data_IF_212228399242
#
_entry.id   IF_212228399242
#
_cell.length_a   1.000
_cell.length_b   1.000
_cell.length_c   1.000
_cell.angle_alpha   90.00
_cell.angle_beta   90.00
_cell.angle_gamma   90.00
#
_symmetry.space_group_name_H-M   'P 1'
#
loop_
_entity.id
_entity.type
_entity.pdbx_description
1 polymer ?
#
# COMPACT_ATOMS: atom_id res chain seq x y z
N UNK A 1 18.28 -5.87 51.07
CA UNK A 1 19.02 -6.49 49.29
C UNK A 1 17.76 -6.23 48.44
N UNK A 2 18.31 -5.53 47.58
CA UNK A 2 17.41 -5.10 46.27
C UNK A 2 18.39 -5.60 45.04
N UNK A 3 18.08 -6.39 44.39
CA UNK A 3 17.94 -7.46 43.31
C UNK A 3 17.73 -6.35 41.83
N UNK A 4 18.52 -5.46 41.43
CA UNK A 4 18.71 -4.84 40.22
C UNK A 4 18.70 -5.80 39.02
N UNK A 5 17.76 -6.17 38.25
CA UNK A 5 17.49 -6.84 37.46
C UNK A 5 17.71 -6.17 36.03
N UNK A 6 18.98 -6.21 35.32
CA UNK A 6 19.51 -5.69 33.76
C UNK A 6 19.26 -6.76 33.11
N UNK A 7 18.03 -6.30 32.33
CA UNK A 7 17.06 -6.40 30.96
C UNK A 7 18.77 -5.42 30.31
N UNK A 8 19.35 -6.66 29.24
CA UNK A 8 20.22 -6.82 28.37
C UNK A 8 19.31 -6.48 27.16
N UNK A 9 19.76 -5.16 26.27
CA UNK A 9 18.84 -4.76 24.73
C UNK A 9 19.90 -5.93 23.98
N UNK A 10 19.32 -6.99 23.08
CA UNK A 10 19.83 -7.35 22.55
C UNK A 10 19.80 -7.03 21.10
N UNK A 11 20.84 -5.51 21.17
CA UNK A 11 20.51 -4.67 19.34
C UNK A 11 21.12 -6.00 18.53
N UNK A 12 20.29 -6.35 17.74
CA UNK A 12 20.59 -7.33 16.42
C UNK A 12 21.02 -6.74 15.21
N UNK A 13 22.58 -6.76 15.27
CA UNK A 13 22.97 -6.10 14.06
C UNK A 13 22.38 -7.05 12.71
N UNK A 14 22.29 -5.77 12.21
CA UNK A 14 21.56 -6.61 10.86
C UNK A 14 23.02 -7.16 9.97
N UNK A 15 23.55 -8.11 9.91
CA UNK A 15 24.00 -8.16 8.96
C UNK A 15 23.92 -8.36 7.46
N UNK A 16 24.63 -7.80 6.74
CA UNK A 16 24.14 -7.95 5.43
C UNK A 16 23.84 -8.80 4.83
N UNK A 17 23.80 -9.48 3.74
CA UNK A 17 23.64 -10.83 2.98
C UNK A 17 24.79 -10.34 2.00
N UNK A 18 25.51 -11.39 2.18
CA UNK A 18 26.72 -11.09 1.14
C UNK A 18 25.99 -11.15 -0.65
N UNK A 19 26.65 -10.00 -1.40
CA UNK A 19 26.07 -9.40 -2.45
C UNK A 19 26.26 -10.78 -3.14
N UNK A 20 25.41 -10.75 -3.83
CA UNK A 20 25.41 -12.31 -4.80
C UNK A 20 25.76 -11.65 -6.40
N UNK A 21 26.24 -13.09 -7.18
CA UNK A 21 26.17 -12.36 -8.51
C UNK A 21 25.24 -11.88 -9.46
N UNK A 22 25.40 -10.99 -10.14
CA UNK A 22 24.55 -10.56 -10.97
C UNK A 22 23.69 -11.64 -12.09
N UNK A 23 22.70 -11.66 -12.01
CA UNK A 23 21.92 -12.75 -12.51
C UNK A 23 20.81 -12.35 -13.76
N UNK A 24 21.11 -12.23 -14.79
CA UNK A 24 20.19 -12.16 -16.09
C UNK A 24 19.29 -12.85 -16.14
N UNK A 25 17.90 -11.87 -16.37
CA UNK A 25 16.60 -12.81 -16.97
C UNK A 25 16.64 -12.72 -18.47
N UNK A 26 16.97 -13.42 -19.30
CA UNK A 26 16.14 -13.11 -20.60
C UNK A 26 14.60 -13.55 -20.87
N UNK A 27 14.22 -13.16 -21.36
CA UNK A 27 12.53 -13.65 -21.74
C UNK A 27 12.78 -14.77 -22.47
N UNK A 28 13.66 -14.99 -23.50
CA UNK A 28 13.35 -16.23 -24.12
C UNK A 28 13.76 -17.54 -23.66
N UNK A 29 14.25 -17.53 -22.17
CA UNK A 29 14.96 -18.70 -21.75
C UNK A 29 13.69 -19.36 -21.01
N UNK A 30 12.64 -19.40 -21.31
CA UNK A 30 11.31 -20.23 -21.24
C UNK A 30 11.09 -20.38 -19.57
N UNK A 31 11.57 -19.42 -18.79
CA UNK A 31 11.43 -19.25 -17.46
C UNK A 31 10.68 -18.33 -16.88
N UNK A 32 9.98 -17.25 -17.81
CA UNK A 32 8.76 -16.18 -17.35
C UNK A 32 7.56 -17.00 -18.10
N UNK A 33 6.70 -16.82 -16.39
CA UNK A 33 5.87 -17.93 -16.91
C UNK A 33 4.43 -16.22 -16.89
N UNK A 34 4.05 -16.35 -18.36
CA UNK A 34 3.53 -15.35 -19.23
C UNK A 34 2.06 -15.77 -19.08
N UNK A 35 1.02 -14.78 -18.50
CA UNK A 35 -0.22 -14.49 -18.08
C UNK A 35 -0.56 -13.75 -18.26
N UNK A 36 -1.92 -13.82 -19.32
CA UNK A 36 -2.59 -12.85 -20.06
C UNK A 36 -2.35 -12.54 -21.37
N UNK A 37 -3.45 -12.58 -22.61
CA UNK A 37 -3.35 -12.72 -23.83
C UNK A 37 -2.48 -11.45 -24.51
N UNK A 38 -1.98 -10.75 -24.16
CA UNK A 38 -1.55 -9.51 -24.32
C UNK A 38 0.10 -8.91 -23.80
N UNK A 39 0.30 -10.12 -23.44
CA UNK A 39 1.85 -10.30 -22.88
C UNK A 39 2.24 -11.16 -24.08
N UNK A 40 3.45 -10.86 -24.47
CA UNK A 40 4.13 -11.52 -25.79
C UNK A 40 6.17 -11.20 -25.25
N UNK A 41 6.48 -12.13 -25.85
CA UNK A 41 8.10 -11.91 -25.87
C UNK A 41 8.27 -11.53 -27.62
N UNK A 42 8.76 -10.39 -27.74
CA UNK A 42 9.36 -9.78 -29.16
C UNK A 42 10.59 -9.80 -29.37
N UNK A 43 10.90 -9.30 -30.80
CA UNK A 43 13.08 -8.94 -31.07
C UNK A 43 12.11 -7.14 -31.43
N UNK A 44 12.78 -6.21 -31.06
CA UNK A 44 12.67 -4.89 -31.88
C UNK A 44 13.84 -4.12 -31.72
N UNK A 45 14.65 -3.95 -33.26
CA UNK A 45 15.60 -3.31 -33.29
C UNK A 45 16.99 -4.22 -32.81
N UNK A 46 16.69 -5.44 -32.85
CA UNK A 46 17.66 -6.13 -32.29
C UNK A 46 17.79 -6.85 -31.08
N UNK A 47 17.33 -6.12 -30.03
CA UNK A 47 16.58 -6.52 -28.58
C UNK A 47 15.79 -7.32 -28.23
N UNK A 48 16.15 -7.97 -27.39
CA UNK A 48 14.68 -8.83 -26.78
C UNK A 48 14.16 -8.46 -25.92
N UNK A 49 12.85 -8.43 -26.02
CA UNK A 49 11.70 -7.52 -25.39
C UNK A 49 10.33 -9.17 -25.16
N UNK A 50 9.60 -7.57 -23.59
CA UNK A 50 8.67 -8.29 -23.41
C UNK A 50 7.48 -7.17 -23.89
N UNK A 51 6.84 -7.35 -24.42
CA UNK A 51 5.81 -6.33 -24.85
C UNK A 51 4.65 -6.57 -24.09
N UNK A 52 3.63 -5.91 -23.61
CA UNK A 52 2.48 -5.80 -22.59
C UNK A 52 1.78 -4.60 -22.99
N UNK A 53 0.49 -5.05 -22.73
CA UNK A 53 -0.40 -4.32 -22.79
C UNK A 53 -1.49 -4.59 -21.91
N UNK A 54 -1.54 -5.99 -21.54
CA UNK A 54 -1.99 -6.34 -20.53
C UNK A 54 -1.84 -7.75 -20.05
N UNK A 55 -1.56 -7.91 -18.48
CA UNK A 55 -0.98 -9.21 -18.29
C UNK A 55 0.31 -8.90 -16.95
N UNK A 56 0.26 -10.57 -16.52
CA UNK A 56 2.07 -10.07 -15.85
C UNK A 56 2.53 -11.08 -16.51
N UNK A 57 3.91 -11.16 -16.30
CA UNK A 57 4.88 -12.24 -16.30
C UNK A 57 5.80 -12.40 -14.70
N UNK A 58 5.31 -13.08 -14.71
CA UNK A 58 6.15 -13.83 -13.49
C UNK A 58 7.99 -14.53 -13.56
N UNK A 59 8.32 -14.19 -12.31
CA UNK A 59 9.89 -14.91 -12.47
C UNK A 59 9.72 -15.66 -11.09
N UNK A 60 9.20 -16.68 -11.47
CA UNK A 60 9.13 -17.32 -10.15
C UNK A 60 10.32 -18.63 -9.46
N UNK A 61 11.34 -18.54 -10.26
CA UNK A 61 12.82 -19.07 -10.02
C UNK A 61 13.68 -18.23 -9.25
N UNK A 62 13.46 -16.94 -9.07
CA UNK A 62 14.24 -16.19 -8.61
C UNK A 62 13.99 -15.66 -7.40
N UNK A 63 14.83 -15.73 -6.22
CA UNK A 63 13.93 -15.54 -4.44
C UNK A 63 14.96 -13.58 -4.32
N UNK A 64 14.64 -12.94 -4.06
CA UNK A 64 15.18 -11.70 -3.59
C UNK A 64 14.70 -11.08 -2.72
N UNK A 65 15.47 -10.41 -1.36
CA UNK A 65 14.89 -10.07 -0.26
C UNK A 65 15.59 -8.86 -0.38
N UNK A 66 16.72 -8.49 -0.16
CA UNK A 66 17.31 -7.11 -0.04
C UNK A 66 18.46 -7.28 -1.52
N UNK A 67 18.46 -6.12 -2.31
CA UNK A 67 19.49 -5.88 -3.24
C UNK A 67 18.88 -5.16 -4.40
N UNK A 68 19.41 -5.00 -5.33
CA UNK A 68 19.04 -4.17 -7.08
C UNK A 68 18.34 -5.01 -7.51
N UNK A 69 17.58 -4.72 -8.33
CA UNK A 69 16.83 -5.02 -9.79
C UNK A 69 17.02 -3.43 -10.90
N UNK A 70 17.13 -4.18 -11.92
CA UNK A 70 17.03 -3.03 -13.05
C UNK A 70 16.17 -3.70 -14.32
N UNK A 71 15.73 -2.57 -14.93
CA UNK A 71 15.48 -3.17 -16.49
C UNK A 71 15.09 -1.95 -17.82
N UNK A 72 14.93 -2.46 -18.49
CA UNK A 72 15.08 -0.77 -19.28
C UNK A 72 13.61 -0.98 -19.87
N UNK A 73 12.62 -0.38 -19.88
CA UNK A 73 11.37 0.34 -20.28
C UNK A 73 11.10 1.19 -21.08
N UNK A 74 10.09 0.85 -22.31
CA UNK A 74 9.87 1.52 -23.31
C UNK A 74 8.29 2.09 -23.15
N UNK A 75 7.63 3.28 -22.98
CA UNK A 75 6.71 3.41 -22.88
C UNK A 75 5.46 4.34 -23.33
N UNK A 76 4.03 4.42 -23.27
CA UNK A 76 3.93 4.98 -24.47
C UNK A 76 2.86 6.29 -23.68
N UNK A 77 2.30 7.38 -24.28
CA UNK A 77 1.18 7.77 -23.78
C UNK A 77 0.11 7.49 -22.99
N UNK A 78 -0.68 6.01 -23.81
CA UNK A 78 -1.75 5.48 -23.36
C UNK A 78 -1.98 5.99 -21.74
N UNK A 79 -3.19 6.25 -21.07
CA UNK A 79 -3.56 6.02 -20.19
C UNK A 79 -3.52 4.56 -19.51
N UNK A 80 -2.37 4.14 -18.72
CA UNK A 80 -1.64 2.78 -18.48
C UNK A 80 -1.15 2.89 -17.42
N UNK A 81 -0.78 1.51 -16.45
CA UNK A 81 -0.09 1.61 -15.51
C UNK A 81 0.87 0.08 -15.63
N UNK A 82 2.02 0.29 -15.33
CA UNK A 82 3.43 -0.47 -15.72
C UNK A 82 4.03 -0.92 -14.36
N UNK A 83 4.11 -1.99 -13.95
CA UNK A 83 4.73 -2.49 -12.94
C UNK A 83 5.88 -3.07 -12.48
N UNK A 84 6.85 -2.72 -11.56
CA UNK A 84 7.28 -3.81 -10.99
C UNK A 84 6.84 -4.51 -9.72
N UNK A 85 6.32 -5.55 -9.31
CA UNK A 85 5.97 -6.35 -8.26
C UNK A 85 7.36 -7.20 -7.82
N UNK A 86 7.76 -7.24 -6.29
CA UNK A 86 8.88 -7.62 -5.70
C UNK A 86 8.42 -8.38 -4.57
N UNK A 87 9.52 -8.70 -3.94
CA UNK A 87 9.10 -9.64 -2.77
C UNK A 87 8.15 -10.65 -2.68
N UNK A 88 7.20 -11.42 -4.05
CA UNK A 88 6.09 -12.20 -4.44
C UNK A 88 6.56 -13.21 -3.42
N UNK A 89 5.75 -13.34 -1.97
CA UNK A 89 5.28 -14.60 -1.02
C UNK A 89 4.63 -15.44 -1.97
N UNK A 90 3.28 -15.33 -3.08
CA UNK A 90 2.75 -15.78 -3.37
C UNK A 90 1.66 -14.62 -4.28
N UNK A 91 1.13 -15.22 -5.25
CA UNK A 91 0.23 -14.31 -6.15
C UNK A 91 -0.62 -13.46 -5.77
N UNK A 92 -0.52 -12.48 -5.61
CA UNK A 92 -1.49 -11.21 -4.80
C UNK A 92 -1.17 -11.00 -3.33
N UNK A 93 0.38 -11.50 -3.13
CA UNK A 93 1.27 -10.93 -1.89
C UNK A 93 2.58 -10.70 -1.97
N UNK A 94 2.69 -9.08 -2.19
CA UNK A 94 3.72 -8.88 -3.07
C UNK A 94 3.66 -7.05 -2.30
N UNK A 95 4.92 -6.22 -3.01
CA UNK A 95 5.04 -4.83 -2.45
C UNK A 95 5.34 -4.90 -4.12
N UNK A 96 4.55 -3.18 -4.66
CA UNK A 96 4.54 -2.88 -6.54
C UNK A 96 5.38 -1.51 -6.23
N UNK A 97 5.88 -1.24 -6.96
CA UNK A 97 6.18 -0.04 -7.70
C UNK A 97 5.54 -0.12 -9.00
N UNK A 98 4.63 0.98 -9.38
CA UNK A 98 4.30 1.13 -10.66
C UNK A 98 4.75 2.53 -11.61
N UNK A 99 4.71 3.30 -12.58
CA UNK A 99 4.62 4.27 -13.87
C UNK A 99 3.76 4.39 -14.49
N UNK A 100 2.91 5.55 -14.20
CA UNK A 100 1.94 6.05 -14.77
C UNK A 100 2.60 7.21 -15.92
N UNK A 101 2.57 6.63 -17.25
CA UNK A 101 2.90 7.35 -18.32
C UNK A 101 2.06 8.15 -18.28
N UNK A 102 1.26 8.24 -18.33
CA UNK A 102 -0.41 9.01 -18.82
C UNK A 102 -0.26 10.69 -18.02
N UNK A 103 0.53 10.47 -16.50
CA UNK A 103 0.90 11.49 -15.45
C UNK A 103 2.52 11.88 -15.25
N UNK A 104 3.09 11.64 -16.41
CA UNK A 104 4.25 12.08 -17.04
C UNK A 104 4.49 13.52 -16.40
N UNK A 105 5.33 13.99 -15.95
CA UNK A 105 5.76 15.14 -14.64
C UNK A 105 5.00 15.72 -13.93
N UNK A 106 3.23 14.11 -13.32
CA UNK A 106 3.04 15.12 -12.22
C UNK A 106 3.13 14.49 -11.31
N UNK A 107 2.75 14.86 -9.68
CA UNK A 107 3.21 14.29 -8.55
C UNK A 107 3.00 13.28 -8.32
N UNK A 108 2.29 12.29 -8.71
CA UNK A 108 2.20 11.01 -8.62
C UNK A 108 2.39 9.86 -9.72
N UNK A 109 3.19 10.57 -10.94
CA UNK A 109 3.81 9.88 -12.20
C UNK A 109 4.39 8.47 -11.67
N UNK A 110 5.21 8.38 -10.68
CA UNK A 110 5.65 6.80 -10.00
C UNK A 110 4.42 6.41 -8.72
N UNK A 111 4.80 5.17 -8.33
CA UNK A 111 3.74 4.88 -6.94
C UNK A 111 4.43 3.81 -6.66
N UNK A 112 4.74 3.98 -4.92
CA UNK A 112 4.51 2.55 -4.30
C UNK A 112 3.14 2.01 -3.75
N UNK A 113 2.93 1.09 -3.28
CA UNK A 113 1.49 0.24 -2.86
C UNK A 113 1.77 -1.32 -2.53
N UNK A 114 1.60 -1.05 -1.31
CA UNK A 114 1.64 -2.94 -0.83
C UNK A 114 0.52 -3.52 -1.50
N UNK A 115 0.34 -4.82 -1.71
CA UNK A 115 -0.87 -5.15 -2.20
C UNK A 115 -1.01 -6.79 -1.44
N UNK A 116 -1.97 -6.99 -1.08
CA UNK A 116 -2.76 -7.78 0.11
C UNK A 116 -4.02 -8.63 -0.71
N UNK A 117 -3.78 -9.95 -0.45
CA UNK A 117 -5.16 -10.56 -1.14
C UNK A 117 -5.50 -10.19 -1.97
N UNK A 118 -4.39 -9.64 -3.14
CA UNK A 118 -4.55 -9.59 -4.77
C UNK A 118 -5.29 -7.50 -4.55
N UNK A 119 -5.27 -7.62 -3.52
CA UNK A 119 -5.64 -5.43 -3.47
C UNK A 119 -4.67 -5.11 -3.24
N UNK A 120 -4.39 -3.88 -4.58
CA UNK A 120 -3.23 -2.66 -4.54
C UNK A 120 -3.94 -1.65 -3.53
N UNK A 121 -3.00 -1.22 -2.32
CA UNK A 121 -3.71 -0.70 -1.26
C UNK A 121 -2.89 1.09 -1.77
N UNK A 122 -3.10 1.13 -3.35
CA UNK A 122 -2.57 2.28 -3.81
C UNK A 122 -3.20 3.54 -3.31
N UNK A 123 -4.71 3.71 -3.09
CA UNK A 123 -5.31 4.60 -2.09
C UNK A 123 -5.21 5.09 -0.71
N UNK A 124 -4.35 4.09 0.18
CA UNK A 124 -4.23 4.40 0.79
C UNK A 124 -2.17 4.55 1.43
N UNK A 125 -1.82 4.28 0.18
CA UNK A 125 0.20 5.08 -0.29
C UNK A 125 -0.09 6.07 -0.80
N UNK A 126 0.26 7.03 -0.84
CA UNK A 126 0.12 8.63 -1.37
C UNK A 126 0.83 9.41 -0.57
N UNK A 127 1.32 10.57 -1.24
CA UNK A 127 1.95 11.43 -1.12
C UNK A 127 3.77 11.43 -0.79
N UNK A 128 4.38 11.84 0.22
CA UNK A 128 5.66 11.93 0.53
C UNK A 128 6.12 10.53 1.16
N UNK A 129 6.78 10.06 0.19
CA UNK A 129 7.01 8.92 0.54
C UNK A 129 7.07 7.45 -0.06
N UNK A 130 5.60 7.66 -0.89
CA UNK A 130 4.68 6.70 -1.34
C UNK A 130 5.01 7.40 -3.26
N UNK A 131 4.47 8.58 -3.28
CA UNK A 131 4.35 8.78 -4.49
C UNK A 131 5.57 9.81 -4.73
N UNK A 132 6.08 10.42 -6.26
CA UNK A 132 6.61 10.96 -6.67
C UNK A 132 6.62 11.60 -8.29
N UNK A 133 6.59 12.75 -8.65
CA UNK A 133 6.61 13.20 -10.07
C UNK A 133 8.41 12.20 -10.75
N UNK A 134 7.54 11.83 -11.92
CA UNK A 134 8.93 11.37 -12.71
C UNK A 134 8.27 12.26 -14.08
N UNK A 135 9.45 12.32 -15.60
CA UNK A 135 9.08 12.60 -16.88
C UNK A 135 9.99 11.42 -17.63
N UNK A 136 8.53 10.84 -18.04
CA UNK A 136 8.93 9.56 -19.35
C UNK A 136 8.85 10.73 -20.99
N UNK A 137 9.67 9.92 -21.47
CA UNK A 137 10.25 10.41 -22.67
C UNK A 137 9.46 9.02 -23.51
N UNK A 138 7.73 9.51 -24.36
CA UNK A 138 7.32 7.82 -25.31
C UNK A 138 8.45 7.66 -26.13
N UNK A 139 8.06 6.00 -26.29
CA UNK A 139 8.90 5.51 -27.24
C UNK A 139 10.48 5.71 -26.53
N UNK A 140 10.77 6.23 -26.31
CA UNK A 140 12.17 6.30 -25.61
C UNK A 140 12.52 5.02 -24.70
N UNK A 141 13.81 4.28 -24.75
CA UNK A 141 14.22 3.56 -23.36
C UNK A 141 14.36 4.19 -22.61
N UNK A 142 14.06 4.14 -21.21
CA UNK A 142 14.37 4.35 -20.43
C UNK A 142 14.76 3.48 -19.11
N UNK A 143 15.94 3.29 -18.43
CA UNK A 143 16.35 2.71 -17.43
C UNK A 143 15.75 2.69 -15.97
N UNK A 144 15.18 1.91 -15.61
CA UNK A 144 14.82 1.96 -14.48
C UNK A 144 15.52 0.84 -13.74
N UNK A 145 15.78 1.66 -12.30
CA UNK A 145 16.74 0.72 -11.13
C UNK A 145 15.15 0.84 -10.08
N UNK A 146 15.59 -0.50 -9.08
CA UNK A 146 15.02 -0.16 -7.77
C UNK A 146 15.84 -0.90 -6.48
N UNK A 147 15.79 -0.44 -5.52
CA UNK A 147 16.91 -0.75 -4.74
C UNK A 147 16.23 -1.01 -3.55
N UNK A 148 16.55 -2.35 -2.34
CA UNK A 148 15.38 -3.15 -1.68
C UNK A 148 16.57 -2.65 -0.24
N UNK A 149 16.38 -2.46 0.54
CA UNK A 149 17.43 -2.65 1.85
C UNK A 149 16.48 -2.98 2.89
N UNK A 150 15.73 -4.09 3.98
CA UNK A 150 15.00 -4.11 4.80
C UNK A 150 13.30 -3.26 4.29
N UNK A 151 12.95 -2.66 4.75
CA UNK A 151 11.81 -2.14 4.96
C UNK A 151 12.05 -1.20 3.98
N UNK A 152 12.99 -0.25 3.33
CA UNK A 152 13.07 0.83 2.57
C UNK A 152 13.14 0.25 0.90
N UNK A 153 12.69 0.74 0.42
CA UNK A 153 13.22 1.14 -1.34
C UNK A 153 13.71 2.21 -1.60
N UNK A 154 14.45 2.26 -2.77
CA UNK A 154 14.56 3.76 -4.10
C UNK A 154 14.09 3.31 -5.32
N UNK A 155 13.34 4.00 -5.87
CA UNK A 155 13.29 4.11 -7.45
C UNK A 155 14.08 5.00 -8.22
N UNK A 156 14.76 4.82 -9.50
CA UNK A 156 15.17 5.05 -10.07
C UNK A 156 14.72 5.24 -11.42
N UNK A 157 15.03 6.36 -11.82
CA UNK A 157 14.05 6.05 -13.33
C UNK A 157 14.96 7.29 -14.56
N UNK A 158 15.44 6.81 -15.50
CA UNK A 158 16.44 7.35 -16.10
C UNK A 158 17.99 8.07 -15.24
N UNK A 159 17.69 8.53 -14.83
CA UNK A 159 19.06 9.48 -13.42
C UNK A 159 18.92 8.34 -12.86
N UNK A 160 19.89 7.97 -12.61
CA UNK A 160 20.75 6.62 -11.59
C UNK A 160 21.45 7.33 -10.45
N UNK A 161 21.30 8.47 -10.45
CA UNK A 161 22.26 9.52 -9.31
C UNK A 161 21.27 9.96 -8.20
N UNK A 162 20.28 10.41 -8.69
CA UNK A 162 19.13 10.52 -8.16
C UNK A 162 17.75 9.86 -8.02
N UNK A 163 17.41 8.91 -6.58
CA UNK A 163 16.16 8.31 -7.10
C UNK A 163 15.16 9.15 -7.27
N UNK A 164 14.10 8.87 -8.13
CA UNK A 164 12.79 9.46 -8.13
C UNK A 164 11.46 9.19 -7.13
N UNK A 165 11.99 8.17 -6.61
CA UNK A 165 11.11 7.84 -5.36
C UNK A 165 12.48 7.22 -4.02
N UNK A 166 11.86 7.81 -3.03
CA UNK A 166 12.57 6.58 -1.89
C UNK A 166 11.26 6.39 -0.85
N UNK A 167 11.12 5.23 -0.54
CA UNK A 167 9.94 4.77 0.53
C UNK A 167 10.52 4.45 1.88
N UNK A 168 10.38 5.43 2.24
CA UNK A 168 10.80 5.12 3.98
C UNK A 168 10.69 3.62 4.75
N UNK A 169 9.12 3.35 4.19
CA UNK A 169 8.65 2.09 5.11
C UNK A 169 8.27 1.25 4.26
N UNK A 170 8.36 0.25 3.53
CA UNK A 170 7.58 -0.53 2.78
C UNK A 170 6.49 -1.24 4.02
N UNK A 171 5.04 -1.51 3.59
CA UNK A 171 4.08 -1.58 4.24
C UNK A 171 4.64 -3.33 4.72
N UNK A 172 4.96 -3.92 3.67
CA UNK A 172 5.37 -5.36 4.59
C UNK A 172 6.64 -5.50 4.98
N UNK A 173 6.33 -6.75 5.82
CA UNK A 173 7.72 -7.70 6.22
C UNK A 173 8.71 -7.71 5.35
N UNK A 174 10.19 -7.59 5.52
CA UNK A 174 10.96 -8.05 4.32
C UNK A 174 10.74 -10.27 4.28
N UNK A 175 10.72 -10.12 3.13
CA UNK A 175 11.02 -11.68 2.65
C UNK A 175 11.46 -12.36 1.50
N UNK A 176 12.39 -13.21 1.16
CA UNK A 176 12.77 -13.69 -0.01
C UNK A 176 11.58 -14.03 -1.13
N UNK A 177 11.28 -13.48 -2.19
CA UNK A 177 10.30 -13.69 -2.85
C UNK A 177 10.74 -13.70 -4.21
N UNK A 178 9.60 -13.62 -5.16
CA UNK A 178 9.95 -13.56 -6.97
C UNK A 178 9.52 -12.27 -7.11
N UNK A 179 9.68 -12.18 -8.47
CA UNK A 179 9.42 -10.84 -9.14
C UNK A 179 8.53 -11.10 -10.04
N UNK A 180 7.78 -10.17 -10.72
CA UNK A 180 6.38 -9.54 -11.56
C UNK A 180 6.97 -8.83 -12.00
N UNK A 181 6.79 -8.34 -13.77
CA UNK A 181 6.71 -7.40 -15.05
C UNK A 181 4.72 -7.50 -15.04
N UNK A 182 4.02 -6.21 -15.37
CA UNK A 182 2.82 -6.10 -15.41
C UNK A 182 2.15 -5.04 -16.36
N UNK A 183 1.41 -5.19 -16.98
CA UNK A 183 0.95 -4.06 -17.58
C UNK A 183 -0.29 -3.91 -17.77
N UNK A 184 -1.46 -2.89 -17.28
CA UNK A 184 -2.40 -2.79 -16.76
C UNK A 184 -2.90 -1.84 -17.65
N UNK A 185 -3.70 -1.78 -18.70
CA UNK A 185 -4.76 -0.63 -19.26
C UNK A 185 -6.13 -0.91 -18.81
N UNK A 186 -6.94 0.05 -18.81
CA UNK A 186 -7.99 0.42 -18.27
C UNK A 186 -8.84 0.02 -19.72
N UNK A 187 -9.86 -0.88 -19.25
CA UNK A 187 -10.90 -1.41 -20.44
C UNK A 187 -11.32 -0.25 -21.34
N UNK A 188 -11.75 1.10 -20.50
CA UNK A 188 -12.16 2.05 -21.77
C UNK A 188 -11.11 3.14 -22.47
N UNK A 189 -10.10 2.29 -22.02
CA UNK A 189 -8.38 3.64 -23.13
C UNK A 189 -8.70 3.09 -24.31
N UNK A 190 -8.63 4.36 -24.77
CA UNK A 190 -9.00 3.93 -26.63
C UNK A 190 -7.41 3.50 -27.15
N UNK A 191 -7.34 2.56 -28.22
CA UNK A 191 -6.24 3.11 -29.20
C UNK A 191 -5.59 1.05 -28.90
N UNK A 192 -5.10 0.62 -30.28
CA UNK A 192 -4.02 -0.36 -30.36
C UNK A 192 -2.53 -0.60 -29.52
N UNK A 193 -2.08 -2.20 -29.54
CA UNK A 193 -0.28 -2.18 -29.54
C UNK A 193 -0.38 -1.77 -28.09
N UNK A 194 1.08 -1.99 -27.53
CA UNK A 194 1.63 -1.96 -26.26
C UNK A 194 1.61 -0.60 -25.32
N UNK A 195 1.37 -1.02 -24.04
CA UNK A 195 1.67 0.11 -23.21
C UNK A 195 3.05 0.44 -23.20
N UNK A 196 3.59 -1.01 -22.69
CA UNK A 196 5.04 -0.87 -22.55
C UNK A 196 5.87 -2.11 -23.35
N UNK A 197 7.07 -1.93 -23.39
CA UNK A 197 8.19 -3.10 -23.50
C UNK A 197 9.39 -2.95 -22.34
N UNK A 198 9.46 -3.87 -21.86
CA UNK A 198 10.38 -4.39 -20.91
C UNK A 198 11.66 -5.16 -21.76
N UNK A 199 13.07 -4.75 -21.12
CA UNK A 199 14.23 -5.16 -21.77
C UNK A 199 15.40 -5.23 -20.72
N UNK A 200 16.41 -5.92 -20.70
CA UNK A 200 17.80 -6.54 -19.85
C UNK A 200 17.24 -6.33 -18.66
N UNK A 201 16.64 -7.26 -18.01
CA UNK A 201 16.19 -7.38 -16.69
C UNK A 201 16.99 -8.09 -15.87
N UNK A 202 17.47 -7.85 -15.31
CA UNK A 202 18.77 -8.00 -14.26
C UNK A 202 18.77 -8.08 -12.49
N UNK A 203 18.88 -8.59 -11.57
CA UNK A 203 18.85 -9.13 -10.38
C UNK A 203 20.24 -8.59 -9.72
N UNK A 204 20.30 -8.27 -8.59
CA UNK A 204 21.57 -8.26 -7.72
C UNK A 204 21.47 -8.46 -6.33
N UNK A 205 20.80 -9.71 -5.73
CA UNK A 205 20.91 -10.60 -4.22
C UNK A 205 21.74 -9.73 -3.78
N UNK A 206 21.64 -9.12 -2.53
CA UNK A 206 21.98 -8.62 -1.41
C UNK A 206 23.22 -7.19 -1.81
N UNK A 207 23.04 -6.96 -3.22
CA UNK A 207 23.86 -5.60 -3.41
C UNK A 207 23.32 -4.52 -3.35
N UNK A 208 23.28 -3.48 -2.55
CA UNK A 208 21.85 -2.56 -2.18
C UNK A 208 23.17 -1.21 -2.68
N UNK A 209 22.77 -0.95 -3.79
CA UNK A 209 23.00 0.22 -4.67
C UNK A 209 22.53 1.42 -4.61
N UNK A 210 22.09 2.13 -3.14
CA UNK A 210 21.77 3.04 -2.42
C UNK A 210 21.74 3.39 -1.16
N UNK A 211 22.74 4.39 -0.89
CA UNK A 211 22.64 4.68 0.78
C UNK A 211 21.16 5.28 1.40
N UNK A 212 20.84 4.34 1.98
CA UNK A 212 19.58 4.94 2.84
C UNK A 212 20.24 5.50 4.28
N UNK A 213 21.10 5.47 4.83
CA UNK A 213 22.10 5.92 5.56
C UNK A 213 21.49 7.36 6.38
N UNK A 214 21.39 8.41 5.01
CA UNK A 214 20.45 9.37 5.36
C UNK A 214 18.96 9.41 6.08
N UNK A 215 18.43 8.75 5.67
CA UNK A 215 16.56 8.26 6.32
C UNK A 215 17.16 8.10 7.18
N UNK A 216 15.96 8.42 8.40
CA UNK A 216 15.50 7.95 9.91
C UNK A 216 15.87 6.45 10.24
N UNK A 217 16.36 5.88 11.13
CA UNK A 217 16.05 4.58 11.39
C UNK A 217 15.03 4.03 11.83
N UNK A 218 14.40 4.79 12.34
CA UNK A 218 12.77 4.61 12.49
C UNK A 218 11.71 5.02 11.57
N UNK A 219 10.83 4.71 12.08
CA UNK A 219 9.53 5.24 11.30
C UNK A 219 9.54 6.87 12.27
N UNK A 220 9.01 8.01 11.54
CA UNK A 220 8.74 9.53 11.93
C UNK A 220 8.05 9.07 12.99
N UNK A 221 8.78 9.85 14.29
CA UNK A 221 7.62 10.15 15.48
C UNK A 221 6.49 9.80 15.66
N UNK A 222 5.54 9.25 16.38
CA UNK A 222 4.00 8.91 16.49
C UNK A 222 3.50 10.45 17.29
N UNK A 223 2.86 10.85 15.93
CA UNK A 223 1.82 11.87 16.33
C UNK A 223 0.92 11.92 17.61
N UNK A 224 0.81 12.71 19.00
CA UNK A 224 0.20 12.91 19.91
C UNK A 224 -1.49 12.42 18.94
N UNK A 225 -2.49 11.53 19.72
CA UNK A 225 -3.80 11.62 19.95
C UNK A 225 -4.42 10.75 18.55
N UNK A 226 -3.24 10.21 17.80
CA UNK A 226 -3.65 8.97 16.51
C UNK A 226 -3.82 7.51 17.33
N UNK A 227 -4.96 7.01 16.92
CA UNK A 227 -5.49 5.49 17.58
C UNK A 227 -4.64 4.26 17.03
N UNK A 228 -3.51 4.05 17.73
CA UNK A 228 -3.21 2.84 17.08
C UNK A 228 -3.55 1.46 17.06
N UNK A 229 -4.50 1.21 17.59
CA UNK A 229 -4.89 0.15 17.36
C UNK A 229 -6.25 -0.18 17.07
N UNK A 230 -7.22 -1.39 16.70
CA UNK A 230 -7.95 -1.18 16.64
C UNK A 230 -9.21 -2.29 16.36
N UNK A 231 -9.94 -2.96 17.25
CA UNK A 231 -10.47 -3.93 17.55
C UNK A 231 -11.39 -4.12 15.78
N UNK A 232 -10.92 -5.25 15.27
CA UNK A 232 -11.96 -5.25 13.66
C UNK A 232 -12.77 -6.76 13.59
N UNK A 233 -13.52 -6.69 13.16
CA UNK A 233 -14.11 -7.51 12.89
C UNK A 233 -13.73 -8.63 11.86
N UNK A 234 -14.65 -9.76 11.34
CA UNK A 234 -14.92 -10.54 9.90
C UNK A 234 -15.40 -9.22 9.51
N UNK A 235 -15.29 -9.74 7.62
CA UNK A 235 -16.03 -9.15 7.05
C UNK A 235 -17.45 -9.65 6.87
N UNK A 236 -18.35 -8.37 6.04
CA UNK A 236 -19.63 -8.99 5.84
C UNK A 236 -20.25 -8.52 4.87
N UNK A 237 -21.70 -8.80 4.37
CA UNK A 237 -22.40 -8.13 2.97
C UNK A 237 -22.43 -6.65 3.29
N UNK A 238 -21.84 -5.82 1.97
CA UNK A 238 -21.91 -4.55 1.84
C UNK A 238 -23.65 -3.74 1.95
N UNK A 239 -23.95 -3.33 2.90
CA UNK A 239 -25.20 -2.35 3.03
C UNK A 239 -25.34 -1.62 1.56
N UNK A 240 -26.03 -1.33 0.89
CA UNK A 240 -26.40 -0.21 0.06
C UNK A 240 -26.37 1.01 0.35
N UNK A 241 -26.74 1.33 1.31
CA UNK A 241 -26.88 2.59 1.99
C UNK A 241 -25.76 2.80 3.30
N UNK A 242 -25.88 3.93 3.59
CA UNK A 242 -25.04 3.96 5.08
C UNK A 242 -25.68 3.52 5.99
N UNK A 243 -25.48 2.71 7.19
CA UNK A 243 -26.18 1.85 7.78
C UNK A 243 -26.53 3.26 9.09
N UNK A 244 -27.73 2.80 9.81
CA UNK A 244 -28.50 3.54 10.62
C UNK A 244 -27.77 2.69 12.15
N UNK A 245 -27.63 1.71 11.91
CA UNK A 245 -27.10 0.42 13.10
C UNK A 245 -25.69 0.29 13.06
N UNK A 246 -26.01 -1.11 13.91
CA UNK A 246 -24.54 -1.51 14.31
C UNK A 246 -24.64 -2.97 13.62
N UNK A 247 -24.01 -4.08 12.93
CA UNK A 247 -24.87 -5.44 12.97
C UNK A 247 -24.51 -6.03 14.34
N UNK A 248 -25.38 -7.18 14.01
CA UNK A 248 -25.92 -7.64 15.28
C UNK A 248 -24.00 -8.59 15.63
N UNK A 249 -23.95 -8.87 16.63
CA UNK A 249 -22.77 -9.25 17.43
C UNK A 249 -22.21 -10.82 16.72
N UNK A 250 -23.53 -11.75 16.24
CA UNK A 250 -23.43 -12.96 15.56
C UNK A 250 -22.69 -12.35 14.17
N UNK A 251 -23.05 -11.65 13.59
CA UNK A 251 -22.24 -11.21 12.38
C UNK A 251 -21.03 -10.99 12.15
N UNK A 252 -20.70 -9.81 13.09
CA UNK A 252 -19.09 -9.32 13.73
C UNK A 252 -18.11 -10.44 13.88
N UNK A 253 -18.35 -11.37 14.49
CA UNK A 253 -17.57 -12.44 14.96
C UNK A 253 -16.53 -12.19 16.03
N UNK A 254 -15.81 -12.62 16.58
CA UNK A 254 -14.53 -12.04 17.41
C UNK A 254 -13.66 -11.45 16.61
N UNK A 255 -13.58 -10.15 17.52
CA UNK A 255 -12.87 -8.92 16.99
C UNK A 255 -11.72 -9.26 17.39
N UNK A 256 -10.58 -8.77 16.56
CA UNK A 256 -9.43 -9.15 16.57
C UNK A 256 -8.71 -7.83 16.50
N UNK A 257 -7.64 -7.50 17.32
CA UNK A 257 -6.77 -6.69 17.28
C UNK A 257 -5.37 -6.13 15.87
N UNK A 258 -5.67 -4.87 15.36
CA UNK A 258 -5.16 -4.69 14.66
C UNK A 258 -3.84 -3.80 14.94
N UNK A 259 -3.22 -3.65 14.89
CA UNK A 259 -2.18 -2.42 15.12
C UNK A 259 -2.04 -1.58 13.49
N UNK A 260 -2.32 -0.16 13.83
CA UNK A 260 -2.15 0.68 12.52
C UNK A 260 -0.29 0.70 11.85
N UNK A 261 0.16 1.02 10.65
CA UNK A 261 1.08 1.56 10.30
C UNK A 261 1.80 2.46 10.83
N UNK A 262 2.64 2.90 10.70
CA UNK A 262 3.19 4.18 11.52
C UNK A 262 2.70 5.57 10.39
N UNK A 263 2.28 6.65 10.88
CA UNK A 263 1.52 7.37 10.55
C UNK A 263 0.24 7.45 11.03
N UNK A 264 -0.67 6.09 11.54
CA UNK A 264 -1.56 5.65 12.41
C UNK A 264 -2.76 5.34 10.95
N UNK A 265 -1.99 4.70 9.67
CA UNK A 265 -2.72 3.83 8.72
C UNK A 265 -3.32 2.91 8.99
N UNK A 266 -4.60 2.08 9.40
CA UNK A 266 -5.04 0.61 10.01
C UNK A 266 -6.02 0.28 8.08
N UNK A 267 -4.79 0.09 7.45
CA UNK A 267 -5.23 -1.27 6.01
C UNK A 267 -5.74 -2.46 7.08
N UNK A 268 -7.33 -2.59 6.65
CA UNK A 268 -7.74 -4.14 6.62
C UNK A 268 -7.39 -5.39 6.25
N UNK A 269 -7.03 -5.14 4.57
CA UNK A 269 -6.77 -6.32 4.37
C UNK A 269 -5.47 -7.30 4.90
N UNK A 270 -5.21 -6.32 5.90
CA UNK A 270 -3.67 -7.41 6.55
C UNK A 270 -4.28 -8.32 7.71
N UNK A 271 -5.64 -8.41 7.86
CA UNK A 271 -6.36 -9.05 8.24
C UNK A 271 -7.44 -9.55 7.84
N UNK A 272 -8.48 -8.59 7.69
CA UNK A 272 -9.45 -8.83 7.19
C UNK A 272 -9.69 -9.42 5.42
N UNK A 273 -10.23 -11.16 5.49
CA UNK A 273 -10.65 -11.45 4.12
C UNK A 273 -11.62 -11.00 3.74
N UNK A 274 -12.22 -10.67 2.50
CA UNK A 274 -13.25 -10.46 1.41
C UNK A 274 -13.86 -12.44 1.70
N UNK A 275 -15.26 -12.15 1.54
CA UNK A 275 -15.88 -13.35 1.14
C UNK A 275 -15.97 -14.40 0.11
N UNK A 276 -15.85 -14.58 -0.07
CA UNK A 276 -15.01 -15.84 -1.87
C UNK A 276 -16.35 -15.27 -2.50
N UNK A 277 -15.81 -14.76 -3.82
CA UNK A 277 -16.52 -14.34 -4.90
C UNK A 277 -17.46 -12.62 -4.55
N UNK A 278 -16.28 -12.12 -3.62
CA UNK A 278 -16.89 -11.14 -3.47
C UNK A 278 -16.19 -9.67 -3.78
N UNK A 279 -16.52 -8.83 -4.82
CA UNK A 279 -15.62 -7.51 -4.99
C UNK A 279 -15.65 -6.03 -3.79
N UNK A 280 -16.80 -6.83 -3.02
CA UNK A 280 -16.73 -5.37 -1.89
C UNK A 280 -17.41 -6.16 -0.67
N UNK A 281 -17.14 -5.66 0.26
CA UNK A 281 -17.71 -6.17 2.27
C UNK A 281 -17.37 -4.79 2.73
N UNK A 282 -18.19 -4.99 4.12
CA UNK A 282 -18.27 -4.55 4.97
C UNK A 282 -17.24 -4.49 6.40
N UNK A 283 -16.61 -4.19 7.17
CA UNK A 283 -16.23 -4.27 8.49
C UNK A 283 -16.52 -3.57 9.54
N UNK A 284 -16.43 -3.84 10.29
CA UNK A 284 -15.97 -3.03 12.05
C UNK A 284 -14.40 -2.84 12.63
N UNK A 285 -14.36 -1.58 12.78
CA UNK A 285 -13.54 -1.10 13.69
C UNK A 285 -13.55 -0.50 14.69
N UNK A 286 -13.52 -1.09 16.34
CA UNK A 286 -13.73 -0.51 17.09
C UNK A 286 -12.90 -0.20 18.33
N UNK A 287 -13.06 0.73 18.70
CA UNK A 287 -12.15 1.15 19.92
C UNK A 287 -13.20 1.89 21.02
N UNK A 288 -12.47 1.93 21.99
CA UNK A 288 -12.89 2.22 23.74
C UNK A 288 -12.35 3.52 23.64
N UNK A 289 -12.92 5.13 24.33
CA UNK A 289 -12.64 6.01 24.72
C UNK A 289 -12.70 6.13 25.97
N UNK A 290 -12.08 6.03 27.26
CA UNK A 290 -12.29 6.41 28.51
C UNK A 290 -12.20 8.42 28.56
N UNK A 291 -13.03 8.34 28.58
CA UNK A 291 -13.00 10.42 28.79
C UNK A 291 -12.83 10.52 30.64
N UNK A 292 -11.88 11.90 30.54
CA UNK A 292 -12.00 11.95 31.63
C UNK A 292 -13.27 12.90 32.17
N UNK A 293 -13.89 13.39 31.48
CA UNK A 293 -15.16 14.18 31.48
C UNK A 293 -15.88 14.12 30.33
N UNK A 294 -17.36 14.75 30.64
CA UNK A 294 -18.26 15.11 29.62
C UNK A 294 -17.79 16.31 28.50
N UNK A 295 -17.21 16.11 27.69
CA UNK A 295 -17.06 17.65 26.87
C UNK A 295 -16.82 16.81 25.35
N UNK A 296 -16.76 18.03 24.27
CA UNK A 296 -16.73 17.77 23.11
C UNK A 296 -15.08 17.60 22.17
N UNK A 297 -14.85 16.38 21.94
CA UNK A 297 -13.83 16.42 21.44
C UNK A 297 -13.45 15.96 20.42
N UNK A 298 -12.80 17.23 19.33
CA UNK A 298 -12.56 16.70 18.00
C UNK A 298 -11.29 15.78 17.72
N UNK A 299 -11.99 14.78 16.24
CA UNK A 299 -11.61 13.65 15.89
C UNK A 299 -11.56 14.20 14.08
N UNK A 300 -9.85 13.81 13.64
CA UNK A 300 -9.47 13.87 12.15
C UNK A 300 -10.12 12.53 12.15
N UNK A 301 -10.61 12.27 10.75
CA UNK A 301 -10.92 11.03 10.66
C UNK A 301 -10.25 10.89 8.82
N UNK A 302 -9.70 9.76 8.81
CA UNK A 302 -9.38 9.61 7.29
C UNK A 302 -9.89 7.89 6.89
N UNK A 303 -10.60 7.63 5.81
CA UNK A 303 -10.79 6.80 5.48
C UNK A 303 -11.41 6.36 3.87
N UNK A 304 -11.41 4.53 3.56
CA UNK A 304 -11.37 4.68 2.07
C UNK A 304 -12.20 3.15 2.28
N UNK A 305 -13.44 2.57 1.48
CA UNK A 305 -13.56 3.79 0.53
C UNK A 305 -15.33 4.79 1.02
N UNK A 306 -16.07 3.91 1.75
CA UNK A 306 -17.56 4.30 2.30
C UNK A 306 -17.04 4.38 4.24
N UNK A 307 -17.97 5.29 4.98
CA UNK A 307 -17.42 4.98 6.12
C UNK A 307 -19.19 5.72 6.83
N UNK A 308 -19.10 4.55 8.14
CA UNK A 308 -20.57 5.06 8.77
C UNK A 308 -19.91 5.08 10.20
N UNK A 309 -19.86 6.20 10.87
CA UNK A 309 -19.41 6.38 12.32
C UNK A 309 -20.17 6.37 13.60
N UNK A 310 -20.33 5.12 14.22
CA UNK A 310 -21.05 5.04 15.55
C UNK A 310 -20.44 5.85 17.01
N UNK A 311 -20.92 6.68 17.91
CA UNK A 311 -20.71 6.58 19.03
C UNK A 311 -21.65 6.22 20.43
N UNK A 312 -21.28 5.72 20.90
CA UNK A 312 -22.32 4.85 22.14
C UNK A 312 -23.38 4.15 21.54
N UNK A 313 -22.79 3.43 20.40
CA UNK A 313 -24.32 2.93 19.35
C UNK A 313 -24.81 3.54 18.57
N UNK A 314 -24.96 4.75 18.32
CA UNK A 314 -26.16 5.84 17.65
C UNK A 314 -24.70 6.27 16.81
N UNK A 315 -25.71 6.23 15.24
CA UNK A 315 -25.08 6.87 14.05
C UNK A 315 -24.73 7.95 14.37
N UNK A 316 -23.50 8.78 14.41
CA UNK A 316 -22.84 10.13 14.08
C UNK A 316 -22.43 10.92 12.52
N UNK A 317 -21.63 10.09 12.11
CA UNK A 317 -21.68 10.64 10.62
C UNK A 317 -21.12 9.53 9.34
N UNK A 318 -21.74 9.98 8.20
CA UNK A 318 -21.40 8.90 6.93
C UNK A 318 -21.27 9.76 6.28
N UNK A 319 -19.99 9.10 5.32
CA UNK A 319 -19.64 9.73 4.10
C UNK A 319 -19.09 8.27 2.77
N UNK A 320 -18.82 8.94 2.04
CA UNK A 320 -18.39 7.96 0.91
C UNK A 320 -17.23 8.63 -0.44
N UNK A 321 -16.01 8.17 0.17
CA UNK A 321 -14.95 9.35 -0.76
C UNK A 321 -14.42 7.50 -1.50
N UNK A 322 -15.26 6.92 -1.96
CA UNK A 322 -15.14 5.94 -3.10
C UNK A 322 -14.37 6.30 -4.32
N UNK A 323 -13.07 5.75 -5.24
CA UNK A 323 -12.83 6.74 -6.13
C UNK A 323 -14.04 6.76 -7.43
N UNK A 324 -14.05 7.45 -8.74
CA UNK A 324 -14.78 7.64 -9.38
C UNK A 324 -14.47 8.35 -10.37
N UNK A 325 -14.36 7.48 -11.64
CA UNK A 325 -13.66 7.85 -12.88
C UNK A 325 -14.55 9.21 -13.26
N UNK A 326 -15.80 9.16 -13.04
CA UNK A 326 -16.49 10.21 -13.86
C UNK A 326 -16.25 11.84 -13.03
N UNK A 327 -15.69 11.45 -11.65
CA UNK A 327 -15.47 12.75 -11.19
C UNK A 327 -13.95 12.64 -10.41
N UNK A 328 -13.15 13.41 -11.69
CA UNK A 328 -11.97 12.99 -10.94
C UNK A 328 -11.26 13.87 -10.17
N UNK A 329 -11.82 15.13 -9.43
CA UNK A 329 -11.78 14.96 -7.55
C UNK A 329 -11.83 14.10 -6.56
N UNK A 330 -12.32 12.87 -7.15
CA UNK A 330 -12.81 11.63 -6.29
C UNK A 330 -11.72 10.51 -6.04
N UNK A 331 -10.51 10.67 -6.10
CA UNK A 331 -9.87 9.89 -6.14
C UNK A 331 -9.65 8.39 -4.62
N UNK A 332 -10.11 8.96 -3.76
CA UNK A 332 -10.61 8.08 -2.58
C UNK A 332 -9.12 8.31 -1.58
N UNK A 333 -8.44 8.80 -2.03
CA UNK A 333 -7.09 8.94 -0.87
C UNK A 333 -7.48 9.49 0.53
N UNK A 334 -6.83 8.29 1.27
CA UNK A 334 -6.95 8.87 2.65
C UNK A 334 -6.21 10.03 2.98
N UNK A 335 -6.60 10.74 4.37
CA UNK A 335 -5.84 11.45 5.10
C UNK A 335 -6.51 12.05 6.00
N UNK A 336 -5.98 12.53 7.27
CA UNK A 336 -6.55 13.22 8.48
C UNK A 336 -7.68 14.05 7.66
N UNK A 337 -7.39 14.87 7.01
CA UNK A 337 -8.17 15.90 6.78
C UNK A 337 -9.32 15.49 5.81
N UNK A 338 -9.68 14.56 5.54
CA UNK A 338 -10.74 13.95 5.13
C UNK A 338 -12.23 14.71 5.57
N UNK A 339 -12.34 14.26 6.96
CA UNK A 339 -13.26 14.60 7.58
C UNK A 339 -12.94 15.16 9.08
N UNK A 340 -13.37 16.04 9.82
CA UNK A 340 -13.79 16.44 11.30
C UNK A 340 -14.69 16.30 11.87
N UNK A 341 -14.33 15.51 13.30
CA UNK A 341 -16.20 15.33 13.64
C UNK A 341 -15.78 15.73 14.98
N UNK A 342 -16.70 15.89 15.91
CA UNK A 342 -16.88 17.01 17.09
C UNK A 342 -17.72 15.55 18.01
N UNK A 343 -16.80 14.53 18.42
CA UNK A 343 -17.32 13.76 19.28
C UNK A 343 -17.71 14.37 20.88
N UNK A 344 -18.86 13.94 20.94
CA UNK A 344 -19.68 14.43 22.39
C UNK A 344 -19.31 13.25 23.64
N UNK A 345 -18.33 13.26 23.83
CA UNK A 345 -17.56 11.98 25.04
C UNK A 345 -18.36 12.23 26.59
N UNK A 346 -19.03 11.08 26.91
CA UNK A 346 -19.30 11.26 27.68
C UNK A 346 -18.31 10.86 29.34
N UNK A 347 -18.56 11.20 30.06
CA UNK A 347 -17.27 10.84 31.39
C UNK A 347 -17.56 9.16 31.69
N UNK A 348 -16.31 8.48 31.40
CA UNK A 348 -16.16 7.06 31.83
C UNK A 348 -16.05 6.59 30.12
N UNK A 349 -16.52 5.58 30.42
CA UNK A 349 -16.19 4.58 28.97
C UNK A 349 -17.30 5.34 27.80
N UNK A 350 -16.65 5.41 26.56
CA UNK A 350 -17.59 5.75 25.42
C UNK A 350 -16.79 4.61 24.25
N UNK A 351 -18.14 3.81 23.40
CA UNK A 351 -17.13 3.31 22.39
C UNK A 351 -17.44 4.05 20.98
N UNK A 352 -16.36 3.94 19.88
CA UNK A 352 -16.40 4.56 18.86
C UNK A 352 -16.16 3.34 18.03
N UNK A 353 -16.96 3.32 17.13
CA UNK A 353 -17.52 1.71 15.92
C UNK A 353 -17.56 2.62 14.73
N UNK A 354 -16.83 2.12 13.93
CA UNK A 354 -16.73 2.71 12.12
C UNK A 354 -16.85 1.31 11.71
N UNK A 355 -17.79 1.66 10.85
CA UNK A 355 -17.94 0.49 9.52
C UNK A 355 -17.09 1.17 8.13
N UNK A 356 -16.38 0.22 7.86
CA UNK A 356 -15.91 0.78 6.86
C UNK A 356 -16.31 -0.26 5.24
N UNK A 357 -16.17 0.31 4.25
CA UNK A 357 -17.18 -0.68 2.93
C UNK A 357 -15.63 -0.41 2.22
N UNK A 358 -15.01 -1.45 1.20
CA UNK A 358 -14.36 -1.80 0.34
C UNK A 358 -14.90 -2.32 -0.84
N UNK A 359 -14.23 -1.39 -1.88
CA UNK A 359 -14.87 -2.09 -2.90
C UNK A 359 -13.89 -1.41 -4.32
N UNK A 360 -12.69 -0.99 -4.02
CA UNK A 360 -11.44 -0.70 -5.02
C UNK A 360 -10.25 0.33 -4.32
N UNK A 361 -9.20 -0.34 -4.46
CA UNK A 361 -7.67 0.56 -4.05
C UNK A 361 -7.60 0.52 -3.21
N UNK A 362 -8.13 -0.04 -1.67
CA UNK A 362 -7.16 -0.12 -0.34
C UNK A 362 -8.93 -0.22 1.15
N UNK A 363 -8.45 -0.98 1.61
CA UNK A 363 -9.59 -1.02 2.67
C UNK A 363 -8.76 -0.12 3.77
N UNK A 364 -9.14 1.59 4.36
CA UNK A 364 -8.49 1.73 5.14
C UNK A 364 -9.12 2.74 5.68
N UNK A 365 -8.53 2.63 7.34
CA UNK A 365 -9.08 4.10 7.85
C UNK A 365 -7.60 4.55 8.95
N UNK A 366 -7.58 6.07 9.30
CA UNK A 366 -6.70 6.53 10.14
C UNK A 366 -7.90 7.57 11.34
N UNK A 367 -7.55 7.84 12.07
CA UNK A 367 -8.03 8.52 13.71
C UNK A 367 -7.29 8.86 14.40
N UNK A 368 -7.38 9.89 14.60
CA UNK A 368 -6.99 11.23 15.25
C UNK A 368 -7.50 11.99 16.34
N UNK A 369 -7.52 11.77 18.11
CA UNK A 369 -8.16 13.06 18.71
C UNK A 369 -6.59 14.46 18.48
N UNK A 370 -7.34 15.67 18.00
CA UNK A 370 -6.31 16.25 18.31
C UNK A 370 -5.88 17.33 19.62
N UNK A 371 -7.21 16.59 20.63
CA UNK A 371 -6.54 16.80 21.83
C UNK A 371 -6.73 15.77 22.57
N UNK A 372 -5.68 14.89 23.16
CA UNK A 372 -5.79 13.12 23.77
C UNK A 372 -5.41 13.98 25.17
N UNK A 373 -5.42 15.10 25.54
CA UNK A 373 -5.35 14.64 27.04
C UNK A 373 -6.80 14.67 27.71
N UNK A 374 -6.62 13.70 28.99
CA UNK A 374 -7.89 13.26 29.77
C UNK A 374 -8.75 12.38 28.78
N UNK A 375 -7.86 11.51 27.92
CA UNK A 375 -8.50 10.60 26.83
C UNK A 375 -7.57 9.17 27.17
N UNK A 376 -8.01 8.51 26.92
CA UNK A 376 -8.03 6.62 27.29
C UNK A 376 -8.19 6.17 26.15
N UNK A 377 -7.23 5.82 25.24
CA UNK A 377 -7.77 4.50 23.86
C UNK A 377 -7.65 3.47 24.26
N UNK A 378 -8.46 2.49 24.35
CA UNK A 378 -7.59 0.96 24.74
C UNK A 378 -8.84 0.16 23.25
N UNK A 379 -8.20 -0.78 22.97
CA UNK A 379 -8.45 -1.94 22.08
C UNK A 379 -9.03 -2.83 22.79
N UNK A 380 -10.46 -3.46 23.02
CA UNK A 380 -10.91 -4.39 23.79
C UNK A 380 -11.44 -5.51 22.98
#
# INVERSE_FOLDING_TARGET
>A
MSTTLLMASVLGALVASPAGPVQKLPFSDGRWDLQGERTAVESVDGRETLRVETGWAYRRDVRLEDGTIDFDVQLTRRRSFVYLAFRIARDGENEELYLRPHKSGLPDAVQYAPVWQRNSAWQLHHGLGATAASVFEPGAWTHVRVVLQGRRAALFVGDLARPALVVPHLAREPQPGYIALRGFLPANVPGEGPIARFANVEIRPGEVAYDFSSLPATAPAEEAGVVRAWAVSRAFPPARDARRELPEASALGALERLETEPGGLLELHRLVKLPEGSAAAEAVARVHVRAARAALHAFDLGFSDRVTVFLNGRPLYSNDASYSFDRPRREGLIGFDQARLYLPLVAGDNELAVILADSFGGWGLMGRFEEPEGLEVETR
#
